data_IF_676605811201
#
_entry.id   IF_676605811201
#
_cell.length_a   1.000
_cell.length_b   1.000
_cell.length_c   1.000
_cell.angle_alpha   90.00
_cell.angle_beta   90.00
_cell.angle_gamma   90.00
#
_symmetry.space_group_name_H-M   'P 1'
#
loop_
_entity.id
_entity.type
_entity.pdbx_description
1 polymer ?
#
# COMPACT_ATOMS: atom_id res chain seq x y z
N UNK A 1 11.29 3.64 1.27
CA UNK A 1 10.79 2.52 1.54
C UNK A 1 9.15 2.75 1.50
N UNK A 2 8.44 1.60 1.25
CA UNK A 2 6.93 1.76 1.33
C UNK A 2 6.28 1.22 2.95
N UNK A 3 6.30 2.40 3.35
CA UNK A 3 5.04 2.35 4.34
C UNK A 3 3.47 1.26 4.15
N UNK A 4 3.47 0.56 4.37
CA UNK A 4 2.05 0.17 4.21
C UNK A 4 0.87 0.31 5.94
N UNK A 5 0.88 1.61 5.44
CA UNK A 5 -0.25 2.06 6.83
C UNK A 5 -1.77 1.32 6.64
N UNK A 6 -1.91 0.22 7.18
CA UNK A 6 -3.81 -0.05 7.14
C UNK A 6 -4.39 -0.05 8.39
N UNK A 7 -5.35 0.40 8.27
CA UNK A 7 -6.12 0.41 9.31
C UNK A 7 -7.44 -0.74 8.57
N UNK A 8 -7.39 -1.70 9.27
CA UNK A 8 -8.34 -2.84 8.51
C UNK A 8 -9.56 -2.52 8.75
N UNK A 9 -10.12 -1.75 8.95
CA UNK A 9 -11.80 -1.28 9.52
C UNK A 9 -12.08 -0.23 8.54
N UNK A 10 -11.03 0.24 7.95
CA UNK A 10 -11.89 1.27 6.63
C UNK A 10 -11.14 1.18 5.36
N UNK A 11 -12.47 0.73 4.78
CA UNK A 11 -12.05 0.84 2.93
C UNK A 11 -11.70 2.03 2.13
N UNK A 12 -10.38 2.13 1.85
CA UNK A 12 -10.39 3.36 0.70
C UNK A 12 -10.51 3.14 -0.82
N UNK A 13 -10.85 4.47 -1.59
CA UNK A 13 -10.93 4.18 -2.74
C UNK A 13 -9.53 3.67 -3.47
N UNK A 14 -9.77 2.39 -3.82
CA UNK A 14 -8.71 2.03 -4.81
C UNK A 14 -8.81 2.77 -6.47
N UNK A 15 -7.26 3.33 -6.10
CA UNK A 15 -7.57 3.63 -7.98
C UNK A 15 -6.87 2.44 -8.75
N UNK A 16 -7.06 2.47 -9.91
CA UNK A 16 -6.71 0.98 -10.98
C UNK A 16 -6.36 1.87 -12.67
N UNK A 17 -5.67 1.38 -13.34
CA UNK A 17 -4.96 1.29 -14.21
C UNK A 17 -5.36 0.02 -14.89
N UNK A 18 -5.80 0.36 -16.59
CA UNK A 18 -5.19 -0.19 -17.83
C UNK A 18 -4.33 -1.49 -17.90
N UNK A 19 -3.76 -2.42 -17.71
CA UNK A 19 -2.46 -2.94 -18.20
C UNK A 19 -2.09 -3.40 -19.47
N UNK A 20 -0.97 -3.19 -20.35
CA UNK A 20 -0.96 -3.65 -21.67
C UNK A 20 -0.57 -4.86 -21.11
N UNK A 21 -1.53 -6.08 -21.40
CA UNK A 21 -0.95 -7.71 -21.37
C UNK A 21 -1.77 -8.54 -22.52
N UNK A 22 -1.25 -9.55 -22.94
CA UNK A 22 -1.55 -9.92 -23.70
C UNK A 22 -2.10 -11.42 -23.03
N UNK A 23 -2.14 -11.64 -21.81
CA UNK A 23 -2.69 -12.86 -20.47
C UNK A 23 -2.71 -12.32 -19.38
N UNK A 24 -3.37 -12.96 -18.79
CA UNK A 24 -3.15 -12.99 -16.95
C UNK A 24 -2.35 -13.15 -16.43
N UNK A 25 -1.55 -14.25 -17.05
CA UNK A 25 -0.17 -14.90 -16.45
C UNK A 25 0.89 -13.51 -16.62
N UNK A 26 1.03 -13.31 -18.31
CA UNK A 26 2.29 -12.37 -18.12
C UNK A 26 1.28 -10.30 -17.28
N UNK A 27 -0.02 -10.43 -17.09
CA UNK A 27 -0.24 -9.19 -16.34
C UNK A 27 0.42 -9.13 -14.56
N UNK A 28 0.09 -10.94 -14.52
CA UNK A 28 0.83 -11.23 -13.13
C UNK A 28 2.51 -10.67 -12.58
N UNK A 29 3.24 -11.49 -13.91
CA UNK A 29 4.62 -10.82 -14.22
C UNK A 29 5.48 -9.69 -14.38
N UNK A 30 4.34 -8.77 -15.52
CA UNK A 30 4.76 -7.40 -15.41
C UNK A 30 4.06 -6.23 -14.02
N UNK A 31 3.41 -7.06 -13.01
CA UNK A 31 2.93 -6.80 -11.53
C UNK A 31 4.17 -6.95 -10.75
N UNK A 32 4.32 -8.18 -10.91
CA UNK A 32 5.53 -8.63 -10.08
C UNK A 32 7.11 -7.57 -10.10
N UNK A 33 7.22 -8.16 -11.47
CA UNK A 33 8.32 -7.10 -11.93
C UNK A 33 8.56 -5.27 -11.54
N UNK A 34 7.16 -4.68 -11.72
CA UNK A 34 7.02 -3.42 -11.28
C UNK A 34 7.45 -3.26 -9.39
N UNK A 35 6.40 -4.21 -9.05
CA UNK A 35 6.85 -4.35 -7.33
C UNK A 35 7.94 -4.72 -6.93
N UNK A 36 8.92 -5.16 -7.89
CA UNK A 36 10.11 -5.99 -7.07
C UNK A 36 9.95 -7.46 -6.41
N UNK A 37 9.10 -7.86 -6.70
CA UNK A 37 8.54 -9.01 -5.94
C UNK A 37 8.63 -10.77 -6.74
N UNK A 38 10.19 -11.29 -6.17
CA UNK A 38 10.41 -12.25 -6.99
C UNK A 38 9.54 -13.17 -6.98
N UNK A 39 8.45 -13.17 -5.97
CA UNK A 39 7.80 -14.16 -5.74
C UNK A 39 6.52 -14.02 -6.12
N UNK A 40 5.53 -14.51 -7.48
CA UNK A 40 4.55 -14.34 -8.01
C UNK A 40 3.40 -14.39 -7.31
N UNK A 41 3.26 -15.75 -6.24
CA UNK A 41 2.33 -15.86 -5.35
C UNK A 41 1.60 -14.37 -3.86
N UNK A 42 2.27 -13.19 -4.20
CA UNK A 42 1.84 -12.05 -3.64
C UNK A 42 1.17 -11.13 -4.35
N UNK A 43 0.92 -11.78 -5.86
CA UNK A 43 -0.17 -10.95 -7.01
C UNK A 43 -0.87 -11.58 -6.93
N UNK A 44 -2.19 -11.04 -6.26
CA UNK A 44 -3.30 -11.60 -6.36
C UNK A 44 -4.13 -11.76 -8.03
N UNK A 45 -4.69 -12.53 -8.78
CA UNK A 45 -5.75 -12.22 -10.21
C UNK A 45 -6.50 -12.78 -9.82
N UNK A 46 -7.62 -12.67 -10.92
CA UNK A 46 -8.77 -12.30 -11.01
C UNK A 46 -8.86 -12.66 -12.37
N UNK A 47 -9.44 -13.90 -13.21
CA UNK A 47 -10.02 -14.68 -12.07
C UNK A 47 -9.25 -15.85 -11.96
N UNK A 48 -9.05 -15.89 -10.64
CA UNK A 48 -8.26 -17.13 -10.07
C UNK A 48 -8.43 -18.60 -10.63
N UNK A 49 -7.23 -19.20 -11.11
CA UNK A 49 -7.60 -20.67 -11.43
C UNK A 49 -6.52 -21.23 -10.55
N UNK A 50 -6.11 -20.72 -9.10
CA UNK A 50 -5.02 -21.29 -8.62
C UNK A 50 -5.69 -21.74 -7.41
N UNK A 51 -4.82 -22.24 -6.51
CA UNK A 51 -5.31 -22.88 -5.31
C UNK A 51 -4.76 -21.51 -4.16
N UNK A 52 -3.95 -20.76 -4.36
CA UNK A 52 -3.75 -19.40 -4.02
C UNK A 52 -5.20 -18.79 -3.20
N UNK A 53 -5.09 -18.21 -2.19
CA UNK A 53 -6.58 -17.53 -1.37
C UNK A 53 -5.52 -15.92 -1.57
N UNK A 54 -6.18 -14.85 -2.06
CA UNK A 54 -5.80 -13.51 -1.82
C UNK A 54 -6.75 -13.17 -1.30
N UNK A 55 -6.28 -12.07 -0.05
CA UNK A 55 -7.32 -10.81 0.36
C UNK A 55 -8.41 -10.20 -0.56
N UNK A 56 -9.64 -10.19 -0.27
CA UNK A 56 -10.41 -9.45 -0.90
C UNK A 56 -10.47 -9.68 -2.36
N UNK A 57 -10.22 -11.08 -2.60
CA UNK A 57 -10.75 -11.50 -3.79
C UNK A 57 -12.26 -11.72 -4.35
N UNK A 58 -12.80 -12.04 -3.45
CA UNK A 58 -14.73 -11.71 -3.52
C UNK A 58 -14.78 -10.24 -3.98
N UNK A 59 -14.79 -9.57 -3.16
CA UNK A 59 -15.07 -8.10 -3.38
C UNK A 59 -14.35 -7.84 -5.12
N UNK A 60 -13.00 -7.90 -5.54
CA UNK A 60 -12.74 -7.68 -6.54
C UNK A 60 -13.16 -8.23 -7.55
N UNK A 61 -13.19 -9.76 -7.75
CA UNK A 61 -13.98 -10.40 -8.37
C UNK A 61 -15.58 -9.44 -9.17
N UNK A 62 -16.03 -8.90 -8.15
CA UNK A 62 -17.77 -8.41 -7.62
C UNK A 62 -17.26 -7.07 -8.64
N UNK A 63 -16.36 -6.30 -8.41
CA UNK A 63 -15.96 -5.44 -8.72
C UNK A 63 -15.23 -5.47 -10.50
N UNK A 64 -14.58 -6.36 -10.80
CA UNK A 64 -14.55 -6.03 -11.85
C UNK A 64 -15.10 -6.81 -12.77
N UNK A 65 -16.40 -7.60 -12.94
CA UNK A 65 -17.57 -7.95 -13.04
C UNK A 65 -18.48 -6.76 -13.47
N UNK A 66 -18.46 -6.13 -12.85
CA UNK A 66 -19.38 -5.00 -12.55
C UNK A 66 -18.81 -4.04 -13.80
N UNK A 67 -17.69 -3.56 -13.79
CA UNK A 67 -16.69 -2.88 -14.38
C UNK A 67 -16.27 -3.71 -16.22
N UNK A 68 -16.74 -4.85 -16.88
CA UNK A 68 -16.64 -5.58 -17.58
C UNK A 68 -15.11 -5.75 -17.96
N UNK A 69 -14.40 -6.24 -17.28
CA UNK A 69 -13.09 -6.43 -17.26
C UNK A 69 -12.77 -7.85 -17.38
N UNK A 70 -11.92 -8.05 -17.98
CA UNK A 70 -11.86 -10.07 -18.12
C UNK A 70 -10.60 -10.37 -17.57
N UNK A 71 -9.55 -9.19 -16.73
CA UNK A 71 -8.84 -9.71 -15.62
C UNK A 71 -8.64 -8.74 -15.08
N UNK A 72 -7.65 -8.96 -13.77
CA UNK A 72 -7.26 -7.60 -13.15
C UNK A 72 -6.17 -8.48 -12.41
N UNK A 73 -4.86 -7.99 -11.77
CA UNK A 73 -4.19 -8.42 -11.16
C UNK A 73 -3.70 -7.12 -9.95
N UNK A 74 -3.48 -7.65 -8.83
CA UNK A 74 -3.52 -6.62 -7.84
C UNK A 74 -2.23 -6.99 -6.52
N UNK A 75 -1.22 -5.87 -5.82
CA UNK A 75 -0.37 -6.60 -4.92
C UNK A 75 -0.93 -6.75 -3.41
N UNK A 76 -0.95 -8.15 -3.68
CA UNK A 76 -2.11 -8.91 -2.86
C UNK A 76 -0.74 -9.27 -1.18
N UNK A 77 0.01 -8.59 -0.65
CA UNK A 77 1.16 -8.46 -0.21
C UNK A 77 0.76 -8.95 1.65
N UNK A 78 0.85 -9.70 1.99
CA UNK A 78 0.09 -9.48 3.34
C UNK A 78 0.85 -8.63 4.16
N UNK A 79 -0.02 -7.86 5.31
CA UNK A 79 -0.10 -6.85 6.25
C UNK A 79 0.97 -6.98 7.07
N UNK A 80 2.43 -6.09 7.00
CA UNK A 80 3.37 -6.02 8.31
C UNK A 80 4.57 -5.60 8.07
N UNK A 81 5.52 -5.02 8.95
CA UNK A 81 6.79 -5.08 8.74
C UNK A 81 7.67 -6.23 7.92
N UNK A 82 8.84 -5.43 8.18
CA UNK A 82 9.93 -6.62 7.39
C UNK A 82 10.10 -7.81 7.92
N UNK A 83 10.10 -7.44 9.33
CA UNK A 83 10.59 -8.67 10.26
C UNK A 83 9.59 -9.23 11.11
N UNK A 84 8.23 -8.86 11.19
CA UNK A 84 7.00 -9.18 11.46
C UNK A 84 5.88 -9.63 10.16
N UNK A 85 6.24 -9.79 9.11
CA UNK A 85 5.15 -10.43 8.51
C UNK A 85 3.77 -10.62 8.59
N UNK A 86 2.65 -10.54 8.52
CA UNK A 86 1.40 -11.09 9.08
C UNK A 86 1.02 -10.40 10.38
N UNK A 87 1.91 -9.64 10.96
CA UNK A 87 1.47 -8.89 12.18
C UNK A 87 1.35 -7.30 11.90
N UNK A 88 0.43 -6.98 12.24
CA UNK A 88 -0.12 -5.94 12.00
C UNK A 88 0.12 -4.80 13.11
N UNK A 89 1.09 -3.92 12.73
CA UNK A 89 1.45 -2.89 13.85
C UNK A 89 0.53 -2.17 14.24
N UNK A 90 0.08 -1.95 15.23
CA UNK A 90 -0.49 -0.99 16.21
C UNK A 90 0.34 0.54 15.93
N UNK A 91 -1.04 1.69 16.13
CA UNK A 91 -0.70 3.07 15.67
C UNK A 91 0.75 3.60 16.52
N UNK A 92 0.92 3.09 17.53
CA UNK A 92 2.00 3.19 18.73
C UNK A 92 2.82 2.46 18.29
N UNK A 93 3.17 0.64 17.86
CA UNK A 93 4.37 1.32 17.11
C UNK A 93 4.68 1.45 15.84
N UNK A 94 3.70 1.95 15.40
CA UNK A 94 3.70 2.75 13.98
C UNK A 94 5.15 3.83 14.38
N UNK A 95 4.48 4.89 15.29
CA UNK A 95 5.26 6.27 15.64
C UNK A 95 5.87 5.78 16.52
N UNK A 96 6.60 4.76 17.16
CA UNK A 96 7.53 4.29 17.83
C UNK A 96 8.87 3.84 16.67
N UNK A 97 8.62 3.33 15.60
CA UNK A 97 9.40 2.80 14.74
C UNK A 97 10.04 4.18 13.78
N UNK A 98 9.02 5.18 13.50
CA UNK A 98 9.03 6.36 12.76
C UNK A 98 10.18 7.09 13.25
N UNK A 99 10.26 6.53 14.95
CA UNK A 99 10.57 7.96 15.92
C UNK A 99 12.18 7.03 15.91
N UNK A 100 12.72 6.23 15.53
CA UNK A 100 13.99 5.07 15.38
C UNK A 100 14.44 5.19 14.49
N UNK A 101 13.89 5.81 13.27
CA UNK A 101 14.93 5.73 12.25
C UNK A 101 15.68 6.80 12.14
N UNK A 102 16.55 6.72 11.30
CA UNK A 102 18.67 7.79 10.73
C UNK A 102 17.30 8.95 11.01
N UNK A 103 17.59 10.33 10.90
CA UNK A 103 16.91 11.41 9.83
C UNK A 103 16.90 11.14 8.42
N UNK A 104 17.69 10.60 8.01
CA UNK A 104 17.51 10.76 6.22
C UNK A 104 16.24 9.64 6.48
N UNK A 105 16.17 8.60 6.89
CA UNK A 105 15.18 7.45 6.56
C UNK A 105 13.96 8.01 7.00
N UNK A 106 13.95 8.58 8.02
CA UNK A 106 12.79 9.16 8.82
C UNK A 106 12.36 10.62 7.91
N UNK A 107 13.06 11.32 7.31
CA UNK A 107 12.58 12.64 6.36
C UNK A 107 11.89 12.15 5.34
N UNK A 108 12.54 11.10 4.82
CA UNK A 108 11.43 10.23 3.15
C UNK A 108 10.55 9.56 3.59
N UNK A 109 10.16 9.31 4.72
CA UNK A 109 8.62 8.38 5.22
C UNK A 109 7.93 9.37 5.89
N UNK A 110 8.33 10.42 6.39
CA UNK A 110 7.21 11.57 6.97
C UNK A 110 6.63 12.24 5.70
N UNK A 111 7.81 12.64 4.76
CA UNK A 111 7.45 13.08 3.99
C UNK A 111 6.30 11.97 2.62
N UNK A 112 6.62 11.16 2.33
CA UNK A 112 5.47 9.90 1.99
C UNK A 112 4.27 10.04 2.42
N UNK A 113 4.54 10.46 4.10
CA UNK A 113 3.06 10.37 4.71
C UNK A 113 1.90 11.46 4.19
N UNK A 114 2.76 12.33 3.94
CA UNK A 114 2.48 13.97 3.74
C UNK A 114 1.97 13.68 1.96
N UNK A 115 3.00 13.67 1.58
CA UNK A 115 2.42 13.82 -0.02
C UNK A 115 1.32 12.79 -0.63
N UNK A 116 0.93 11.60 0.48
CA UNK A 116 0.19 10.93 -0.39
C UNK A 116 -0.91 11.30 -0.30
N UNK A 117 -1.92 11.02 -1.81
CA UNK A 117 -3.07 11.66 -1.97
C UNK A 117 -4.36 11.77 -1.19
N UNK A 118 -5.09 12.60 -0.30
CA UNK A 118 -6.28 12.12 0.86
C UNK A 118 -6.86 11.39 0.48
N UNK A 119 -7.26 10.73 -0.87
CA UNK A 119 -7.92 9.53 -1.55
C UNK A 119 -7.92 8.47 -0.88
N UNK A 120 -6.79 8.10 -0.39
CA UNK A 120 -6.03 7.61 0.05
C UNK A 120 -6.03 7.25 2.17
N UNK A 121 -6.80 8.54 2.26
CA UNK A 121 -6.16 8.96 3.82
C UNK A 121 -6.98 8.02 4.67
N UNK A 122 -6.27 7.28 6.07
CA UNK A 122 -6.49 6.06 6.88
C UNK A 122 -7.11 6.99 8.34
N UNK A 123 -7.06 7.00 9.00
CA UNK A 123 -7.14 7.29 9.95
C UNK A 123 -5.50 7.21 10.78
N UNK A 124 -5.01 6.46 10.26
CA UNK A 124 -3.33 6.07 10.49
C UNK A 124 -3.12 6.71 10.31
N UNK A 125 -3.13 7.51 9.01
CA UNK A 125 -2.44 8.74 8.25
C UNK A 125 -2.66 10.36 8.74
N UNK A 126 -3.96 10.38 9.36
CA UNK A 126 -4.41 11.31 9.80
C UNK A 126 -3.42 11.60 11.43
N UNK A 127 -3.48 10.44 12.20
CA UNK A 127 -2.98 10.59 13.56
C UNK A 127 -1.23 10.85 13.22
N UNK A 128 -0.55 10.10 12.39
CA UNK A 128 0.69 10.36 11.82
C UNK A 128 1.28 11.68 11.67
N UNK A 129 0.63 11.97 10.67
CA UNK A 129 0.37 13.93 9.95
C UNK A 129 0.76 14.24 11.74
N UNK A 130 -0.36 14.12 12.35
CA UNK A 130 -0.50 15.13 13.14
C UNK A 130 0.64 14.73 14.41
N UNK A 131 1.29 13.44 14.58
CA UNK A 131 2.21 13.07 15.22
C UNK A 131 3.35 13.88 14.44
N UNK A 132 3.76 13.91 13.43
CA UNK A 132 4.96 13.95 12.75
C UNK A 132 5.03 15.34 11.70
N UNK A 133 4.70 16.61 12.17
CA UNK A 133 4.43 17.53 11.12
C UNK A 133 5.93 17.88 10.51
N UNK A 134 5.86 18.24 8.92
CA UNK A 134 6.14 18.24 7.69
C UNK A 134 7.46 19.34 8.36
N UNK A 135 8.30 19.43 8.12
CA UNK A 135 9.46 20.49 8.49
C UNK A 135 9.79 21.67 7.84
N UNK A 136 8.48 22.09 6.96
CA UNK A 136 8.66 22.76 6.05
C UNK A 136 7.85 24.05 6.48
N UNK A 137 7.62 24.32 7.90
CA UNK A 137 7.12 25.34 9.20
C UNK A 137 8.26 26.35 9.62
N UNK A 138 9.43 26.44 9.69
CA UNK A 138 9.90 26.76 10.72
C UNK A 138 11.15 27.75 10.00
N UNK A 139 11.06 28.16 8.66
CA UNK A 139 11.73 28.79 7.37
C UNK A 139 11.05 30.31 6.90
N UNK A 140 10.30 31.33 7.85
CA UNK A 140 9.87 32.32 7.76
C UNK A 140 9.44 33.44 8.89
N UNK A 141 10.16 33.02 9.85
CA UNK A 141 9.87 34.18 10.66
C UNK A 141 11.18 34.49 11.80
N UNK A 142 12.29 35.42 11.17
CA UNK A 142 13.49 36.63 11.65
C UNK A 142 13.17 37.24 10.49
N UNK A 143 12.44 38.09 9.77
CA UNK A 143 12.90 39.18 9.26
C UNK A 143 13.85 40.57 10.65
#
# INVERSE_FOLDING_TARGET
MTLVIVDIEHYVPALWAELDAASLDQAVSVLAEREGVPNQRVIGRWPNKTEEQYPHQSAIAEWAIGKGLTGVVWTALPPGMKKTRSVMPTLAEVKTLLARLSSIESAGAIEYIHRAPGQIATPYRSALESAFPSQDREASEHG
#
